data_IF_508045589770
#
_entry.id   IF_508045589770
#
_cell.length_a   1.000
_cell.length_b   1.000
_cell.length_c   1.000
_cell.angle_alpha   90.00
_cell.angle_beta   90.00
_cell.angle_gamma   90.00
#
_symmetry.space_group_name_H-M   'P 1'
#
loop_
_entity.id
_entity.type
_entity.pdbx_description
1 polymer ?
#
# COMPACT_ATOMS: atom_id res chain seq x y z
N UNK A 1 -1.58 -8.24 -8.64
CA UNK A 1 -0.73 -7.04 -9.54
C UNK A 1 0.68 -6.61 -8.82
N UNK A 2 1.06 -6.62 -7.12
CA UNK A 2 1.88 -6.44 -6.83
C UNK A 2 2.54 -7.52 -7.12
N UNK A 3 2.56 -8.77 -6.60
CA UNK A 3 3.72 -9.69 -6.77
C UNK A 3 4.24 -9.67 -8.08
N UNK A 4 3.71 -9.59 -9.48
CA UNK A 4 4.22 -9.38 -10.83
C UNK A 4 5.37 -8.06 -10.60
N UNK A 5 4.85 -7.17 -10.42
CA UNK A 5 5.43 -5.56 -9.54
C UNK A 5 7.01 -5.73 -9.29
N UNK A 6 6.79 -6.66 -8.37
CA UNK A 6 8.13 -6.65 -7.55
C UNK A 6 8.45 -7.65 -8.25
N UNK A 7 8.45 -8.24 -8.32
CA UNK A 7 9.21 -9.44 -9.78
C UNK A 7 10.19 -9.38 -10.41
N UNK A 8 8.97 -8.45 -11.95
CA UNK A 8 9.80 -7.53 -12.43
C UNK A 8 11.04 -6.28 -12.14
N UNK A 9 10.60 -5.72 -10.71
CA UNK A 9 11.85 -4.58 -10.75
C UNK A 9 12.82 -5.67 -10.12
N UNK A 10 12.76 -6.59 -9.13
CA UNK A 10 14.40 -7.15 -8.81
C UNK A 10 14.98 -8.26 -9.84
N UNK A 11 13.92 -8.19 -11.35
CA UNK A 11 14.49 -8.80 -12.23
C UNK A 11 15.36 -8.14 -13.15
N UNK A 12 14.75 -7.02 -12.87
CA UNK A 12 15.57 -5.76 -13.68
C UNK A 12 16.60 -5.18 -12.95
N UNK A 13 17.16 -5.55 -11.47
CA UNK A 13 18.02 -5.11 -10.52
C UNK A 13 18.84 -5.98 -10.59
N UNK A 14 18.69 -7.24 -11.01
CA UNK A 14 19.47 -8.13 -10.76
C UNK A 14 20.19 -8.56 -12.37
N UNK A 15 19.88 -8.15 -13.16
CA UNK A 15 20.21 -8.22 -14.66
C UNK A 15 21.44 -7.19 -14.74
N UNK A 16 21.64 -6.60 -14.38
CA UNK A 16 22.22 -5.22 -14.18
C UNK A 16 23.49 -5.02 -13.35
N UNK A 17 23.79 -5.72 -12.23
CA UNK A 17 23.87 -5.62 -10.68
C UNK A 17 25.86 -6.60 -10.49
N UNK A 18 26.73 -6.02 -10.44
CA UNK A 18 28.21 -6.31 -9.79
C UNK A 18 27.61 -7.28 -8.49
N UNK A 19 28.33 -8.46 -8.29
CA UNK A 19 28.16 -9.57 -6.68
C UNK A 19 28.19 -9.24 -6.02
N UNK A 20 28.93 -8.21 -5.83
CA UNK A 20 28.67 -7.83 -3.83
C UNK A 20 26.89 -6.84 -4.06
N UNK A 21 26.76 -6.42 -4.52
CA UNK A 21 25.25 -5.95 -4.63
C UNK A 21 24.06 -6.62 -4.98
N UNK A 22 24.71 -7.46 -5.78
CA UNK A 22 23.26 -9.31 -5.77
C UNK A 22 23.09 -9.51 -4.08
N UNK A 23 24.28 -10.05 -3.51
CA UNK A 23 24.39 -9.93 -2.17
C UNK A 23 23.32 -9.48 -1.24
N UNK A 24 23.39 -8.19 -1.19
CA UNK A 24 22.88 -6.98 -0.46
C UNK A 24 21.68 -7.08 -1.14
N UNK A 25 21.40 -7.35 -1.88
CA UNK A 25 19.67 -7.40 -2.57
C UNK A 25 18.82 -8.60 -1.96
N UNK A 26 19.47 -9.69 -2.00
CA UNK A 26 19.57 -10.66 -1.35
C UNK A 26 19.22 -11.02 0.48
N UNK A 27 19.86 -10.06 0.91
CA UNK A 27 20.43 -9.86 2.76
C UNK A 27 19.36 -9.19 2.66
N UNK A 28 18.74 -8.22 1.82
CA UNK A 28 17.31 -7.37 2.18
C UNK A 28 16.12 -8.01 1.85
N UNK A 29 16.09 -8.86 1.16
CA UNK A 29 14.79 -9.36 1.09
C UNK A 29 14.57 -10.97 1.83
N UNK A 30 15.94 -11.68 2.40
CA UNK A 30 15.74 -12.28 3.70
C UNK A 30 15.46 -11.77 4.50
N UNK A 31 16.03 -10.75 5.21
CA UNK A 31 16.42 -10.23 6.61
C UNK A 31 14.94 -8.74 6.11
N UNK A 32 14.03 -9.18 6.75
CA UNK A 32 13.09 -7.75 7.00
C UNK A 32 13.97 -7.05 7.68
N UNK A 33 13.94 -6.18 7.92
CA UNK A 33 14.93 -4.49 8.58
C UNK A 33 13.43 -4.40 9.68
N UNK A 34 13.61 -4.91 11.16
CA UNK A 34 12.54 -4.60 11.80
C UNK A 34 12.30 -3.05 11.60
N UNK A 35 11.02 -2.82 11.24
CA UNK A 35 10.51 -2.02 11.46
C UNK A 35 10.78 -0.86 12.63
N UNK A 36 11.81 0.05 12.69
CA UNK A 36 12.02 0.93 13.77
C UNK A 36 10.79 2.23 13.79
N UNK A 37 10.06 1.39 14.78
CA UNK A 37 9.38 2.49 15.09
C UNK A 37 9.60 3.74 16.12
N UNK A 38 9.60 5.43 15.19
CA UNK A 38 9.75 6.59 15.87
C UNK A 38 9.36 6.06 17.92
N UNK A 39 10.32 6.48 18.27
CA UNK A 39 9.71 6.11 20.08
C UNK A 39 9.73 7.62 20.56
N UNK A 40 8.33 8.13 20.36
CA UNK A 40 8.34 9.62 20.67
C UNK A 40 7.84 9.61 22.50
N UNK A 41 7.80 10.43 23.03
CA UNK A 41 8.02 10.83 24.49
C UNK A 41 6.56 11.68 24.18
N UNK A 42 6.49 12.33 23.24
CA UNK A 42 5.65 13.59 22.58
C UNK A 42 4.69 13.21 21.83
N UNK A 43 3.59 12.80 22.18
CA UNK A 43 2.60 12.61 20.36
C UNK A 43 2.53 13.36 19.96
N UNK A 44 1.78 14.93 20.45
CA UNK A 44 2.00 16.35 19.51
C UNK A 44 3.06 16.34 18.70
N UNK A 45 4.15 16.49 18.72
CA UNK A 45 5.36 16.50 18.21
C UNK A 45 4.96 15.67 16.88
N UNK A 46 5.10 14.27 17.46
CA UNK A 46 4.93 12.91 16.45
C UNK A 46 3.50 13.22 15.59
N UNK A 47 2.47 13.62 15.93
CA UNK A 47 1.13 13.79 14.90
C UNK A 47 1.58 15.27 14.38
N UNK A 48 2.27 15.99 14.30
CA UNK A 48 2.91 17.47 13.25
C UNK A 48 3.69 16.77 12.38
N UNK A 49 4.81 16.47 12.90
CA UNK A 49 5.96 15.24 11.82
C UNK A 49 5.23 14.49 10.92
N UNK A 50 4.57 13.73 11.39
CA UNK A 50 3.61 12.51 10.45
C UNK A 50 2.96 13.98 9.58
N UNK A 51 1.84 14.92 10.43
CA UNK A 51 1.42 15.57 9.21
C UNK A 51 2.02 16.00 8.13
N UNK A 52 3.45 16.83 8.49
CA UNK A 52 4.58 17.40 7.95
C UNK A 52 5.16 16.66 6.96
N UNK A 53 5.48 15.31 6.79
CA UNK A 53 6.12 14.11 6.51
C UNK A 53 5.12 13.62 5.16
N UNK A 54 3.86 13.57 5.56
CA UNK A 54 2.65 12.74 4.58
C UNK A 54 1.93 14.57 3.14
N UNK A 55 2.09 15.41 4.06
CA UNK A 55 1.54 16.30 2.97
C UNK A 55 2.92 16.73 2.28
N UNK A 56 4.31 16.81 2.58
CA UNK A 56 5.08 16.69 1.61
C UNK A 56 5.55 15.76 1.07
N UNK A 57 5.03 14.08 1.11
CA UNK A 57 5.23 13.17 0.17
C UNK A 57 4.30 13.26 -0.77
N UNK A 58 3.34 13.61 -0.07
CA UNK A 58 1.88 13.53 -1.46
C UNK A 58 2.30 14.52 -2.20
N UNK A 59 2.86 15.55 -2.14
CA UNK A 59 3.19 16.80 -2.84
C UNK A 59 4.71 16.47 -4.13
N UNK A 60 5.70 15.83 -3.22
CA UNK A 60 6.42 15.10 -4.34
C UNK A 60 6.00 13.98 -5.33
N UNK A 61 5.15 13.01 -5.15
CA UNK A 61 4.41 12.37 -5.56
C UNK A 61 3.24 13.24 -7.33
N UNK A 62 2.44 13.53 -6.53
CA UNK A 62 1.61 14.80 -7.63
C UNK A 62 2.57 15.51 -8.49
N UNK A 63 4.24 16.27 -7.93
CA UNK A 63 5.18 16.97 -8.84
C UNK A 63 5.71 15.89 -9.97
N UNK A 64 6.00 14.26 -9.13
CA UNK A 64 6.85 13.61 -10.37
C UNK A 64 5.48 13.17 -11.26
N UNK A 65 4.62 12.80 -11.13
CA UNK A 65 3.47 12.26 -11.70
C UNK A 65 3.23 13.91 -13.07
N UNK A 66 2.75 15.16 -12.69
CA UNK A 66 3.24 16.10 -13.72
C UNK A 66 4.18 16.40 -14.58
N UNK A 67 5.75 16.30 -13.99
CA UNK A 67 6.56 16.39 -14.65
C UNK A 67 6.75 14.89 -15.72
N UNK A 68 6.25 13.78 -14.98
CA UNK A 68 6.15 12.37 -16.11
C UNK A 68 5.43 12.81 -17.07
N UNK A 69 4.35 13.45 -17.23
CA UNK A 69 3.64 13.69 -18.30
C UNK A 69 4.12 14.92 -19.02
N UNK A 70 4.75 16.02 -18.59
CA UNK A 70 5.29 16.98 -19.47
C UNK A 70 6.42 16.79 -20.29
N UNK A 71 7.35 15.67 -19.78
CA UNK A 71 8.45 14.98 -20.75
C UNK A 71 8.65 13.78 -21.76
N UNK A 72 7.44 13.74 -22.10
CA UNK A 72 6.63 12.66 -22.68
C UNK A 72 6.66 13.45 -24.13
N UNK A 73 7.03 13.99 -25.16
CA UNK A 73 6.44 14.58 -26.40
C UNK A 73 6.73 13.36 -27.33
N UNK A 74 6.57 12.07 -27.00
CA UNK A 74 6.69 11.30 -28.06
C UNK A 74 5.62 9.64 -27.31
N UNK A 75 4.59 10.18 -26.64
CA UNK A 75 3.40 9.34 -26.50
C UNK A 75 2.11 9.62 -27.38
N UNK A 76 2.21 9.60 -28.34
CA UNK A 76 1.12 9.43 -29.24
C UNK A 76 0.67 8.69 -29.49
N UNK A 77 -0.28 8.41 -28.41
CA UNK A 77 -1.21 7.51 -28.46
C UNK A 77 -2.36 7.16 -27.28
N UNK A 78 -1.98 8.20 -26.72
CA UNK A 78 -3.47 8.06 -25.33
C UNK A 78 -4.25 9.91 -26.11
N UNK A 79 -5.02 9.11 -26.97
CA UNK A 79 -6.52 9.76 -27.40
C UNK A 79 -7.05 9.90 -26.44
N UNK A 80 -7.26 11.63 -25.70
CA UNK A 80 -8.14 11.17 -24.85
C UNK A 80 -9.68 10.55 -25.31
N UNK A 81 -9.87 9.32 -24.96
CA UNK A 81 -11.47 8.96 -25.88
C UNK A 81 -11.81 9.47 -24.82
N UNK A 82 -12.61 10.07 -25.65
CA UNK A 82 -14.04 10.63 -24.82
C UNK A 82 -15.42 9.80 -24.23
N UNK A 83 -14.42 8.97 -23.26
CA UNK A 83 -14.63 7.92 -22.30
C UNK A 83 -14.56 8.71 -21.15
N UNK A 84 -14.10 9.66 -20.76
CA UNK A 84 -13.73 9.70 -19.14
C UNK A 84 -14.72 10.37 -18.26
N UNK A 85 -16.17 9.49 -18.28
CA UNK A 85 -16.98 9.89 -17.89
C UNK A 85 -17.56 8.09 -16.82
N UNK A 86 -16.60 7.44 -17.47
CA UNK A 86 -16.80 5.84 -16.28
C UNK A 86 -16.18 5.60 -14.86
N UNK A 87 -14.95 5.96 -14.79
CA UNK A 87 -14.40 5.89 -14.02
C UNK A 87 -14.24 6.60 -12.42
N UNK A 88 -15.25 7.81 -12.61
CA UNK A 88 -15.52 8.68 -11.53
C UNK A 88 -16.12 8.09 -10.31
N UNK A 89 -16.80 7.32 -10.60
CA UNK A 89 -18.68 6.78 -10.06
C UNK A 89 -17.92 5.22 -9.51
N UNK A 90 -17.54 4.50 -9.98
CA UNK A 90 -17.18 3.03 -8.87
C UNK A 90 -16.09 2.93 -7.36
N UNK A 91 -15.98 4.14 -7.26
CA UNK A 91 -14.76 4.40 -5.90
C UNK A 91 -15.68 5.30 -5.09
N UNK A 92 -16.98 6.22 -5.45
CA UNK A 92 -18.03 6.76 -4.97
C UNK A 92 -18.68 5.80 -3.95
N UNK A 93 -19.14 4.39 -4.31
CA UNK A 93 -20.02 3.05 -3.37
C UNK A 93 -19.12 2.12 -3.13
N UNK A 94 -19.15 2.01 -2.21
CA UNK A 94 -18.86 0.77 -2.05
C UNK A 94 -20.33 0.02 -1.79
N UNK A 95 -20.07 -1.00 -2.91
CA UNK A 95 -20.99 -2.77 -2.63
C UNK A 95 -21.44 -2.78 -1.34
N UNK A 96 -22.66 -2.77 -0.37
CA UNK A 96 -23.34 -3.47 0.43
C UNK A 96 -22.73 -5.05 0.37
N UNK A 97 -21.78 -5.57 1.51
CA UNK A 97 -21.42 -6.58 1.45
C UNK A 97 -22.49 -7.46 1.91
N UNK A 98 -22.38 -8.95 1.65
CA UNK A 98 -23.43 -9.73 1.98
C UNK A 98 -23.36 -10.74 3.12
N UNK A 99 -24.12 -11.29 3.65
CA UNK A 99 -24.42 -11.75 5.04
C UNK A 99 -23.17 -13.07 5.06
N UNK A 100 -23.03 -13.42 3.79
CA UNK A 100 -22.03 -14.68 3.99
C UNK A 100 -21.06 -13.92 3.60
N UNK A 101 -20.67 -13.64 2.85
CA UNK A 101 -19.52 -12.70 3.07
C UNK A 101 -18.50 -12.22 4.43
N UNK A 102 -19.40 -11.53 5.10
CA UNK A 102 -19.33 -11.19 6.58
C UNK A 102 -19.30 -12.37 7.43
N UNK A 103 -20.36 -13.89 7.36
CA UNK A 103 -19.68 -15.12 8.07
C UNK A 103 -18.43 -15.31 7.35
N UNK A 104 -17.66 -15.34 5.98
CA UNK A 104 -16.76 -16.09 5.95
C UNK A 104 -15.66 -15.58 6.41
N UNK A 105 -15.49 -13.87 6.38
CA UNK A 105 -14.49 -12.83 6.52
C UNK A 105 -14.52 -13.43 8.67
N UNK A 106 -15.61 -13.57 9.23
CA UNK A 106 -15.45 -13.59 10.60
C UNK A 106 -14.52 -15.19 11.27
N UNK A 107 -15.26 -16.37 10.32
CA UNK A 107 -14.63 -17.53 10.53
C UNK A 107 -13.16 -17.93 9.62
N UNK A 108 -12.94 -16.60 8.97
CA UNK A 108 -11.29 -16.68 8.50
C UNK A 108 -9.99 -16.73 9.41
N UNK A 109 -10.88 -15.51 10.05
CA UNK A 109 -9.51 -14.87 11.27
C UNK A 109 -9.54 -15.35 12.30
N UNK A 110 -7.93 -15.57 12.67
CA UNK A 110 -7.68 -16.29 13.59
C UNK A 110 -8.13 -15.64 14.82
N UNK A 111 -8.58 -16.40 15.79
CA UNK A 111 -8.95 -15.75 17.44
C UNK A 111 -7.52 -14.81 17.80
N UNK A 112 -8.41 -14.20 18.12
CA UNK A 112 -7.52 -12.62 18.61
C UNK A 112 -8.58 -12.06 19.94
N UNK A 113 -8.06 -12.58 21.10
CA UNK A 113 -8.25 -11.55 22.27
C UNK A 113 -7.83 -10.29 22.62
N UNK A 114 -8.18 -9.65 22.34
CA UNK A 114 -7.09 -8.04 22.66
C UNK A 114 -7.94 -7.85 24.29
N UNK A 115 -6.93 -7.44 24.85
CA UNK A 115 -7.16 -6.85 26.84
C UNK A 115 -8.18 -5.56 26.71
N UNK A 116 -8.57 -4.92 25.46
CA UNK A 116 -9.61 -4.03 25.86
C UNK A 116 -10.80 -4.22 25.18
N UNK A 117 -10.95 -5.86 24.56
CA UNK A 117 -12.52 -5.95 23.82
C UNK A 117 -13.53 -6.38 25.09
N UNK A 118 -14.78 -5.87 24.83
CA UNK A 118 -15.43 -6.09 26.23
C UNK A 118 -15.92 -7.41 26.05
N UNK A 119 -15.99 -8.24 24.56
CA UNK A 119 -16.04 -9.05 24.31
C UNK A 119 -15.16 -10.55 22.88
N UNK A 120 -14.93 -11.39 23.86
CA UNK A 120 -14.25 -12.17 22.82
C UNK A 120 -14.69 -12.72 21.51
N UNK A 121 -14.05 -12.72 20.15
CA UNK A 121 -14.51 -12.69 18.89
C UNK A 121 -15.16 -14.23 18.29
N UNK A 122 -14.93 -15.23 19.48
CA UNK A 122 -14.96 -16.34 19.61
C UNK A 122 -16.79 -16.99 20.15
N UNK A 123 -17.29 -15.90 20.24
CA UNK A 123 -18.34 -16.27 20.80
C UNK A 123 -19.18 -15.27 19.53
N UNK A 124 -18.85 -14.84 18.44
CA UNK A 124 -19.69 -14.38 17.57
C UNK A 124 -19.61 -16.20 16.20
N UNK A 125 -18.50 -16.70 16.41
CA UNK A 125 -18.22 -17.89 15.52
C UNK A 125 -19.62 -19.03 15.80
N UNK A 126 -20.72 -18.83 17.07
CA UNK A 126 -21.28 -20.34 17.32
C UNK A 126 -22.54 -19.79 17.28
N UNK A 127 -22.97 -18.54 16.33
CA UNK A 127 -23.94 -18.69 16.21
C UNK A 127 -24.57 -18.72 14.39
#
# INVERSE_FOLDING_TARGET
MIKRAKRAHYESVLSSLDQRTCFRVVDTLLKPQGIILPQSNNTEALCNDFATYFAEKTQGIRMQIRTAMTNDEDCSDYAIDSGSQRLSNELDRLLPTSEEEIKNIIRLRPPKTYSLDSCPTDLLEKQ
#
